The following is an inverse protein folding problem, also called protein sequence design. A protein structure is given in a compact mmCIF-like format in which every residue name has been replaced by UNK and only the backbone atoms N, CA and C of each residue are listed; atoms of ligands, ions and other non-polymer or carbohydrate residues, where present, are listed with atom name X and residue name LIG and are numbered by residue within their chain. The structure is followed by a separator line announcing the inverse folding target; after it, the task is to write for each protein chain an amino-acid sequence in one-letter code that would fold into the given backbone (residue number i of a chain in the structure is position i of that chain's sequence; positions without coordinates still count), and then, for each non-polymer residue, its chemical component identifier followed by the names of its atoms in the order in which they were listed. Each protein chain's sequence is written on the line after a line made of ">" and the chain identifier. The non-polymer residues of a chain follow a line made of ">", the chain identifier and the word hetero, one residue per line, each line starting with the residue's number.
data_IF_449381475098
#
_entry.id   IF_449381475098
#
_cell.length_a   1.000
_cell.length_b   1.000
_cell.length_c   1.000
_cell.angle_alpha   90.00
_cell.angle_beta   90.00
_cell.angle_gamma   90.00
#
_symmetry.space_group_name_H-M   'P 1'
#
loop_
_entity.id
_entity.type
_entity.pdbx_description
1 polymer ?
#
# COMPACT_ATOMS: atom_id res chain seq x y z
N UNK A 1 2.14 -30.84 -6.05
CA UNK A 1 2.33 -30.08 -7.89
C UNK A 1 2.51 -28.60 -7.27
N UNK A 2 3.67 -27.79 -6.90
CA UNK A 2 3.00 -27.03 -6.07
C UNK A 2 4.55 -26.06 -5.91
N UNK A 3 5.38 -26.44 -6.57
CA UNK A 3 7.26 -25.77 -6.37
C UNK A 3 7.21 -24.76 -7.73
N UNK A 4 6.56 -24.79 -8.87
CA UNK A 4 7.14 -23.92 -9.99
C UNK A 4 6.20 -22.68 -10.31
N UNK A 5 4.78 -22.12 -8.99
CA UNK A 5 4.27 -20.65 -9.44
C UNK A 5 5.14 -19.92 -8.17
N UNK A 6 5.90 -20.38 -7.48
CA UNK A 6 6.35 -19.15 -6.06
C UNK A 6 7.69 -18.38 -7.08
N UNK A 7 8.55 -19.60 -7.92
CA UNK A 7 9.37 -18.72 -8.81
C UNK A 7 9.30 -17.71 -10.01
N UNK A 8 8.22 -17.70 -10.36
CA UNK A 8 7.75 -16.89 -11.44
C UNK A 8 7.33 -15.34 -10.67
N UNK A 9 8.41 -14.14 -11.05
CA UNK A 9 8.01 -12.72 -10.64
C UNK A 9 6.31 -12.65 -11.54
N UNK A 10 5.97 -12.25 -10.40
CA UNK A 10 4.38 -11.55 -11.03
C UNK A 10 4.22 -10.98 -11.95
N UNK A 11 3.63 -10.91 -12.59
CA UNK A 11 3.29 -10.07 -14.36
C UNK A 11 1.82 -9.08 -14.29
N UNK A 12 1.47 -9.23 -12.74
CA UNK A 12 0.05 -8.63 -12.61
C UNK A 12 -0.19 -7.69 -11.38
N UNK A 13 -0.88 -6.73 -11.17
CA UNK A 13 -0.93 -6.19 -10.11
C UNK A 13 -1.60 -7.01 -9.03
N UNK A 14 -2.57 -7.83 -9.71
CA UNK A 14 -3.56 -8.92 -8.57
C UNK A 14 -2.56 -10.15 -8.26
N UNK A 15 -1.52 -10.36 -9.26
CA UNK A 15 -0.23 -11.33 -8.95
C UNK A 15 0.72 -10.82 -7.54
N UNK A 16 0.79 -9.60 -7.77
CA UNK A 16 1.38 -9.00 -6.56
C UNK A 16 0.88 -9.15 -5.44
N UNK A 17 -0.55 -8.31 -5.20
CA UNK A 17 -1.32 -8.56 -4.13
C UNK A 17 -1.34 -9.63 -3.59
N UNK A 18 -1.67 -10.50 -4.40
CA UNK A 18 -1.92 -12.33 -3.86
C UNK A 18 -0.66 -12.43 -3.24
N UNK A 19 0.90 -12.14 -3.96
CA UNK A 19 1.75 -12.77 -3.35
C UNK A 19 2.18 -11.88 -2.35
N UNK A 20 1.96 -11.13 -1.72
CA UNK A 20 2.41 -9.55 -0.61
C UNK A 20 1.41 -10.61 0.61
N UNK A 21 0.10 -10.48 0.11
CA UNK A 21 -1.22 -11.42 1.12
C UNK A 21 -0.23 -12.84 1.63
N UNK A 22 0.39 -13.61 0.54
CA UNK A 22 0.60 -15.10 1.33
C UNK A 22 2.35 -14.50 2.20
N UNK A 23 3.01 -13.85 1.63
CA UNK A 23 4.37 -13.58 2.57
C UNK A 23 4.15 -12.34 3.38
N UNK A 24 2.89 -11.93 3.95
CA UNK A 24 3.04 -10.50 5.03
C UNK A 24 1.63 -10.96 5.83
N UNK A 25 0.57 -11.14 5.26
CA UNK A 25 -1.10 -10.99 6.04
C UNK A 25 -1.21 -12.50 7.47
N UNK A 26 -0.48 -13.24 7.35
CA UNK A 26 -0.84 -14.64 7.86
C UNK A 26 -0.57 -14.77 8.92
N UNK A 27 -0.80 -15.62 10.45
CA UNK A 27 -1.95 -14.72 11.34
C UNK A 27 -1.21 -14.00 12.14
N UNK A 28 0.39 -13.20 12.01
CA UNK A 28 0.95 -12.79 13.17
C UNK A 28 0.99 -11.41 12.07
N UNK A 29 0.88 -11.39 10.74
CA UNK A 29 0.97 -10.42 9.44
C UNK A 29 2.01 -9.08 10.11
N UNK A 30 2.58 -8.59 9.09
CA UNK A 30 2.78 -7.55 9.38
C UNK A 30 2.13 -6.68 8.72
N UNK A 31 1.40 -7.25 7.13
CA UNK A 31 0.12 -6.40 6.56
C UNK A 31 -1.48 -6.53 6.83
N UNK A 32 -2.01 -5.76 6.96
CA UNK A 32 -3.70 -6.09 6.75
C UNK A 32 -4.27 -5.81 5.33
N UNK A 33 -4.60 -6.32 4.57
CA UNK A 33 -5.32 -6.07 3.09
C UNK A 33 -6.98 -5.51 3.37
N UNK A 34 -7.22 -4.22 3.21
CA UNK A 34 -8.87 -3.43 3.36
C UNK A 34 -9.50 -4.15 2.47
N UNK A 35 -10.80 -4.47 2.10
CA UNK A 35 -11.80 -4.83 1.90
C UNK A 35 -11.68 -4.12 -0.05
N UNK A 36 -11.47 -2.82 -0.05
CA UNK A 36 -11.69 -2.13 -1.47
C UNK A 36 -10.35 -2.11 -2.04
N UNK A 37 -9.28 -3.02 -1.29
CA UNK A 37 -7.85 -3.43 -2.25
C UNK A 37 -8.33 -3.84 -3.80
N UNK A 38 -9.08 -5.10 -3.68
CA UNK A 38 -9.61 -6.18 -4.69
C UNK A 38 -10.16 -5.01 -5.94
N UNK A 39 -10.66 -4.22 -5.06
CA UNK A 39 -11.24 -3.01 -6.09
C UNK A 39 -10.85 -2.19 -6.85
N UNK A 40 -9.80 -1.66 -6.11
CA UNK A 40 -8.99 -1.08 -6.52
C UNK A 40 -8.02 -1.82 -7.82
N UNK A 41 -7.48 -2.87 -7.51
CA UNK A 41 -6.49 -3.28 -8.55
C UNK A 41 -7.46 -3.88 -9.90
N UNK A 42 -8.52 -4.71 -9.67
CA UNK A 42 -9.67 -4.87 -11.02
C UNK A 42 -9.68 -3.36 -11.61
N UNK A 43 -9.74 -1.76 -11.11
CA UNK A 43 -9.48 -0.79 -11.94
C UNK A 43 -8.35 -0.41 -12.86
N UNK A 44 -7.28 -1.17 -12.84
CA UNK A 44 -6.49 -0.68 -13.25
C UNK A 44 -5.89 -1.20 -14.71
N UNK A 45 -5.09 -0.44 -15.17
CA UNK A 45 -4.86 -1.47 -16.92
C UNK A 45 -3.84 -2.40 -16.56
N UNK A 46 -4.12 -3.26 -17.50
CA UNK A 46 -2.91 -4.52 -17.21
C UNK A 46 -1.48 -4.17 -16.97
N UNK A 47 -0.95 -3.50 -17.61
CA UNK A 47 0.18 -2.35 -17.65
C UNK A 47 0.55 -1.50 -16.55
N UNK A 48 -0.32 -1.07 -15.51
CA UNK A 48 -0.68 0.02 -14.29
C UNK A 48 0.71 -0.53 -14.07
N UNK A 49 1.77 0.53 -13.67
CA UNK A 49 2.71 0.08 -12.55
C UNK A 49 3.55 -1.11 -12.61
N UNK A 50 5.13 -1.13 -12.66
CA UNK A 50 5.63 -1.80 -13.14
C UNK A 50 5.36 -3.31 -11.12
N UNK A 51 4.76 -4.44 -11.53
CA UNK A 51 4.51 -5.60 -10.60
C UNK A 51 5.66 -5.52 -9.46
N UNK A 52 6.97 -5.40 -10.07
CA UNK A 52 8.01 -5.59 -9.11
C UNK A 52 8.27 -4.53 -8.71
N UNK A 53 8.09 -3.13 -8.83
CA UNK A 53 7.87 -2.11 -7.80
C UNK A 53 6.96 -2.02 -6.40
N UNK A 54 5.71 -2.45 -7.45
CA UNK A 54 4.80 -2.39 -6.31
C UNK A 54 4.45 -3.54 -4.83
N UNK A 55 5.27 -4.87 -5.71
CA UNK A 55 5.53 -6.01 -4.69
C UNK A 55 7.15 -5.35 -3.36
N UNK A 56 7.96 -4.30 -3.77
CA UNK A 56 8.60 -3.89 -3.56
C UNK A 56 8.79 -2.81 -2.60
N UNK A 57 7.45 -1.78 -2.98
CA UNK A 57 6.89 -1.29 -1.87
C UNK A 57 6.12 -2.05 -0.75
N UNK A 58 5.55 -2.95 -0.95
CA UNK A 58 4.78 -3.59 -0.09
C UNK A 58 5.37 -4.65 1.28
N UNK A 59 7.00 -5.06 0.49
CA UNK A 59 7.98 -5.74 0.99
C UNK A 59 8.50 -4.40 2.39
N UNK A 60 8.60 -3.01 1.59
CA UNK A 60 8.91 -2.30 2.67
C UNK A 60 8.18 -1.28 3.34
N UNK A 61 6.45 -1.82 3.61
CA UNK A 61 5.69 -1.49 4.41
C UNK A 61 5.63 -2.64 5.75
N UNK A 62 5.74 -3.66 4.98
CA UNK A 62 6.19 -4.70 5.80
C UNK A 62 7.24 -4.47 6.88
N UNK A 63 7.90 -4.28 6.37
CA UNK A 63 9.77 -3.73 7.36
C UNK A 63 9.09 -2.23 8.42
N UNK A 64 8.47 -1.37 7.79
CA UNK A 64 7.95 -0.19 8.07
C UNK A 64 7.30 -0.75 9.94
N UNK A 65 6.16 -1.62 9.73
CA UNK A 65 5.18 -2.47 10.60
C UNK A 65 6.29 -3.09 11.72
N UNK A 66 6.93 -4.14 11.45
CA UNK A 66 7.94 -4.42 11.76
C UNK A 66 9.27 -3.79 12.57
N UNK A 67 9.46 -1.89 12.29
CA UNK A 67 10.36 -1.19 12.88
C UNK A 67 9.36 -0.46 13.84
N UNK A 68 8.27 -0.49 13.75
CA UNK A 68 6.86 0.50 14.36
C UNK A 68 6.87 -0.80 15.64
N UNK A 69 6.86 -2.32 15.45
CA UNK A 69 6.81 -2.79 16.13
C UNK A 69 8.20 -2.30 17.32
N UNK A 70 8.84 -1.82 17.07
CA UNK A 70 10.53 -2.12 18.00
C UNK A 70 10.50 -0.89 18.35
N UNK A 71 9.46 -0.18 18.40
CA UNK A 71 9.83 1.38 18.78
C UNK A 71 9.54 2.39 18.18
N UNK A 72 9.95 3.94 18.43
CA UNK A 72 9.23 4.86 17.63
C UNK A 72 10.68 4.79 16.54
N UNK A 73 10.36 5.51 15.48
CA UNK A 73 11.39 5.23 14.19
C UNK A 73 12.38 6.43 14.34
N UNK A 74 12.31 7.07 14.88
CA UNK A 74 13.10 8.66 15.51
C UNK A 74 13.00 9.69 14.24
N UNK A 75 11.93 9.29 13.02
CA UNK A 75 11.62 10.12 12.11
C UNK A 75 10.18 9.90 11.73
N UNK A 76 9.66 11.27 10.93
CA UNK A 76 8.31 10.50 10.04
C UNK A 76 8.34 9.28 8.99
N UNK A 77 7.17 8.43 9.37
CA UNK A 77 7.00 7.29 8.25
C UNK A 77 7.17 7.75 6.63
N UNK A 78 7.11 8.80 6.49
CA UNK A 78 7.13 9.46 4.68
C UNK A 78 8.85 9.26 4.88
N UNK A 79 9.44 9.86 5.78
CA UNK A 79 11.21 10.13 5.46
C UNK A 79 11.48 8.70 5.91
N UNK A 80 11.44 7.74 6.51
CA UNK A 80 11.99 6.58 6.75
C UNK A 80 11.66 5.79 5.66
N UNK A 81 10.24 5.64 4.63
CA UNK A 81 10.72 5.17 3.86
C UNK A 81 11.07 5.88 2.30
N UNK A 82 11.02 6.81 2.47
CA UNK A 82 12.39 7.50 1.44
C UNK A 82 13.43 7.38 1.62
N UNK A 83 14.52 6.82 3.10
CA UNK A 83 15.53 6.15 3.39
C UNK A 83 15.43 5.00 2.75
N UNK A 84 14.55 4.15 2.19
CA UNK A 84 14.86 2.78 1.67
C UNK A 84 14.11 2.86 -0.14
N UNK A 85 14.04 4.07 -0.71
CA UNK A 85 14.49 4.61 -1.68
C UNK A 85 12.59 3.84 -2.52
N UNK A 86 11.64 4.28 -1.47
CA UNK A 86 10.09 4.28 -1.06
C UNK A 86 9.85 5.44 -1.44
N UNK A 87 8.89 6.19 -2.48
CA UNK A 87 8.45 7.31 -2.93
C UNK A 87 6.97 7.15 -1.99
N UNK A 88 7.48 8.19 -0.81
CA UNK A 88 6.25 8.11 -0.16
C UNK A 88 5.33 9.53 0.09
N UNK A 89 4.43 10.32 0.37
CA UNK A 89 4.01 11.39 0.67
C UNK A 89 2.80 11.20 1.48
N UNK A 90 2.30 12.48 1.64
CA UNK A 90 0.80 12.44 2.63
C UNK A 90 0.28 13.34 1.77
N UNK A 91 -1.40 13.12 2.28
CA UNK A 91 -2.02 14.17 1.57
C UNK A 91 -2.01 15.61 1.56
N UNK A 92 -1.79 16.61 0.72
CA UNK A 92 -1.81 18.25 0.74
C UNK A 92 -2.42 18.76 2.04
N UNK A 93 -2.61 19.64 2.49
CA UNK A 93 -3.34 20.67 3.47
C UNK A 93 -4.43 20.90 2.55
N UNK A 94 -4.43 21.43 1.45
CA UNK A 94 -5.10 21.77 0.75
C UNK A 94 -6.64 20.63 0.30
N UNK A 95 -5.96 19.01 -0.07
CA UNK A 95 -6.91 18.06 0.16
C UNK A 95 -7.16 17.75 1.21
N UNK A 96 -6.64 17.70 2.56
CA UNK A 96 -6.96 17.30 3.68
C UNK A 96 -8.30 18.43 4.45
N UNK A 97 -8.40 20.00 3.95
CA UNK A 97 -8.99 20.36 4.47
C UNK A 97 -10.92 20.54 3.61
N UNK A 98 -10.55 19.52 2.17
CA UNK A 98 -11.86 19.48 1.44
C UNK A 98 -12.31 18.23 1.59
N UNK A 99 -13.83 18.65 2.13
CA UNK A 99 -14.57 17.29 2.85
C UNK A 99 -15.18 16.68 1.65
N UNK A 100 -15.20 16.91 0.42
CA UNK A 100 -15.21 16.02 -0.54
C UNK A 100 -14.37 15.29 -1.18
N UNK A 101 -13.07 15.99 -1.41
CA UNK A 101 -12.02 14.88 -1.57
C UNK A 101 -11.49 13.82 -0.39
N UNK A 102 -11.73 14.43 0.75
CA UNK A 102 -11.18 13.30 2.03
C UNK A 102 -12.33 12.15 1.71
N UNK A 103 -13.24 12.33 1.16
CA UNK A 103 -14.50 11.45 1.24
C UNK A 103 -13.99 9.87 0.06
N UNK A 104 -13.12 11.10 -0.83
CA UNK A 104 -12.83 9.44 -1.57
C UNK A 104 -11.48 8.95 -1.32
N UNK A 105 -10.95 9.05 0.02
CA UNK A 105 -9.57 8.49 0.78
C UNK A 105 -10.58 8.16 1.71
N UNK A 106 -11.64 7.63 1.90
CA UNK A 106 -12.13 6.92 2.88
C UNK A 106 -12.39 5.41 2.47
N UNK A 107 -11.65 4.11 2.97
CA UNK A 107 -11.64 3.20 2.30
C UNK A 107 -11.52 1.88 3.74
N UNK A 108 -11.95 0.73 3.49
CA UNK A 108 -11.96 -0.18 4.74
C UNK A 108 -10.58 -0.40 5.68
N UNK A 109 -10.35 -0.71 6.54
CA UNK A 109 -8.86 -1.25 7.53
C UNK A 109 -9.33 -2.50 7.78
N UNK A 110 -10.37 -3.32 6.94
CA UNK A 110 -10.30 -4.69 7.52
C UNK A 110 -11.48 -4.70 8.34
N UNK A 111 -11.87 -3.81 9.22
CA UNK A 111 -13.06 -3.78 10.15
C UNK A 111 -13.85 -2.71 9.87
N UNK A 112 -13.51 -1.28 9.73
CA UNK A 112 -14.17 0.01 9.72
C UNK A 112 -13.82 0.83 8.28
N UNK A 113 -14.80 1.89 7.84
CA UNK A 113 -13.95 2.27 6.93
C UNK A 113 -13.54 3.84 7.70
N UNK A 114 -12.66 4.26 7.18
CA UNK A 114 -11.70 5.31 7.53
C UNK A 114 -10.77 5.78 6.93
N UNK A 115 -10.46 7.41 7.25
CA UNK A 115 -9.54 7.85 6.27
C UNK A 115 -8.47 7.84 6.51
N UNK A 116 -7.68 7.31 4.70
CA UNK A 116 -5.99 7.30 4.85
C UNK A 116 -5.37 8.26 3.67
N UNK A 117 -4.25 9.10 4.51
CA UNK A 117 -3.97 10.25 3.94
C UNK A 117 -2.26 9.78 3.60
N UNK A 118 -1.83 9.08 4.15
CA UNK A 118 -0.06 8.40 3.61
C UNK A 118 -0.51 7.13 2.73
N UNK A 119 0.71 7.53 2.08
CA UNK A 119 0.48 6.60 0.60
C UNK A 119 2.03 6.73 -0.08
N UNK A 120 2.10 5.59 -1.14
CA UNK A 120 3.23 5.26 -1.60
C UNK A 120 2.94 5.74 -3.50
N UNK A 121 4.15 5.48 -3.91
CA UNK A 121 3.81 5.77 -5.62
C UNK A 121 4.79 4.81 -6.07
N UNK A 122 4.55 3.85 -6.31
CA UNK A 122 5.47 2.84 -6.90
C UNK A 122 5.86 3.09 -8.61
N UNK A 123 5.06 4.56 -9.21
CA UNK A 123 5.60 4.84 -10.34
C UNK A 123 5.77 6.31 -10.04
N UNK A 124 6.58 6.84 -10.71
CA UNK A 124 6.47 7.95 -11.18
C UNK A 124 6.32 8.62 -12.67
N UNK A 125 5.59 7.56 -13.12
CA UNK A 125 5.46 7.69 -14.54
C UNK A 125 3.94 9.30 -14.91
N UNK A 126 4.68 10.15 -15.55
CA UNK A 126 3.36 11.37 -16.21
C UNK A 126 2.22 10.89 -16.72
N UNK A 127 2.22 9.71 -17.14
CA UNK A 127 0.44 9.35 -17.33
C UNK A 127 0.03 9.03 -16.15
N UNK A 128 -1.18 9.67 -15.94
CA UNK A 128 -1.81 9.46 -15.12
C UNK A 128 -3.02 8.22 -14.65
N UNK A 129 -3.42 7.43 -15.54
CA UNK A 129 -3.39 6.37 -16.19
C UNK A 129 -2.63 5.32 -15.66
N UNK A 130 -1.06 5.20 -15.16
CA UNK A 130 -0.58 4.62 -15.06
C UNK A 130 0.28 4.70 -13.55
N UNK A 131 -0.06 5.86 -12.95
CA UNK A 131 0.33 6.10 -11.93
C UNK A 131 -0.58 4.91 -10.55
N UNK A 132 -0.30 4.10 -10.11
CA UNK A 132 -1.04 3.27 -9.20
C UNK A 132 -0.24 3.93 -7.33
N UNK A 133 -1.14 3.98 -6.62
CA UNK A 133 -0.68 4.26 -4.94
C UNK A 133 -1.15 3.60 -4.41
N UNK A 134 -0.38 3.36 -3.27
CA UNK A 134 -1.05 2.47 -2.06
C UNK A 134 -1.14 3.18 -1.41
N UNK A 135 -2.45 3.62 -0.83
CA UNK A 135 -3.02 3.62 0.52
C UNK A 135 -2.38 3.39 1.43
N UNK A 136 -1.84 3.52 2.55
CA UNK A 136 -1.36 2.64 4.01
C UNK A 136 -1.58 3.93 5.50
N UNK A 137 -2.29 2.79 6.42
CA UNK A 137 -2.03 3.78 7.59
C UNK A 137 -1.33 2.38 8.54
N UNK A 138 -0.77 3.01 9.81
CA UNK A 138 -0.41 2.11 10.95
C UNK A 138 -1.79 1.82 11.85
N UNK A 139 -1.77 1.03 12.27
CA UNK A 139 -2.66 0.21 13.32
C UNK A 139 -1.91 -0.07 14.55
N UNK A 140 -1.78 0.95 15.53
CA UNK A 140 -1.42 0.59 16.88
C UNK A 140 -1.43 -0.19 17.55
N UNK A 141 -3.34 -0.55 17.63
CA UNK A 141 -3.58 -1.46 18.59
C UNK A 141 -3.16 -3.02 18.12
N UNK A 142 -3.67 -3.46 16.70
CA UNK A 142 -3.32 -4.83 16.19
C UNK A 142 -1.28 -4.66 15.75
N UNK A 143 -0.44 -3.49 15.71
CA UNK A 143 0.44 -3.46 15.75
C UNK A 143 1.06 -4.08 14.23
N UNK A 144 -0.32 -3.99 13.55
CA UNK A 144 0.01 -4.04 11.59
C UNK A 144 -0.29 -2.36 10.50
N UNK A 145 0.09 -2.67 9.83
CA UNK A 145 0.57 -1.84 8.62
C UNK A 145 -0.84 -2.60 7.44
N UNK A 146 -2.12 -1.13 7.90
CA UNK A 146 -3.13 -1.31 7.26
C UNK A 146 -2.83 -0.68 5.26
N UNK A 147 -3.04 -1.55 4.51
CA UNK A 147 -3.06 -1.34 3.47
C UNK A 147 -4.58 -1.33 2.59
N UNK A 148 -5.26 0.26 2.52
CA UNK A 148 -6.33 0.44 2.01
C UNK A 148 -7.13 0.49 1.11
N UNK A 149 -5.56 0.70 0.16
CA UNK A 149 -6.42 1.03 -1.16
C UNK A 149 -4.57 0.90 -2.24
N UNK A 150 -5.30 -0.21 -3.40
CA UNK A 150 -3.78 0.09 -4.43
C UNK A 150 -4.89 -0.09 -5.64
N UNK A 151 -4.60 1.32 -6.38
CA UNK A 151 -5.02 1.93 -8.08
C UNK A 151 -5.21 2.99 -7.54
N UNK A 152 -6.00 3.46 -8.95
CA UNK A 152 -5.55 5.01 -9.01
C UNK A 152 -5.68 5.80 -8.23
N UNK A 153 -5.12 7.17 -8.14
CA UNK A 153 -4.99 7.92 -7.51
C UNK A 153 -6.80 8.59 -7.49
N UNK A 154 -7.45 8.44 -6.43
CA UNK A 154 -8.96 9.27 -6.50
C UNK A 154 -8.67 10.54 -6.79
#
# INVERSE_FOLDING_TARGET
>A
MDTEDQDRSPSTVKQVVDRARRLHAKPEGLLVFGDDVDAGVEGLAADAGPPKKILEHLNVLAELAQALRQGPLGTTRVQWLKNRNVNASDESESTSTSASEMRQRVWHDGQYRRKFTLHTKPNDGTRTSWCVRIYFDWDPDKEVIIVAWIGRHP
#
